data_IF_520523583096
#
_entry.id   IF_520523583096
#
_cell.length_a   1.000
_cell.length_b   1.000
_cell.length_c   1.000
_cell.angle_alpha   90.00
_cell.angle_beta   90.00
_cell.angle_gamma   90.00
#
_symmetry.space_group_name_H-M   'P 1'
#
loop_
_entity.id
_entity.type
_entity.pdbx_description
1 polymer ?
#
# COMPACT_ATOMS: atom_id res chain seq x y z
N UNK A 1 -11.30 7.76 -7.43
CA UNK A 1 -10.29 7.10 -6.29
C UNK A 1 -10.90 7.50 -5.03
N UNK A 2 -11.34 6.55 -4.50
CA UNK A 2 -11.75 6.52 -2.81
C UNK A 2 -10.69 6.65 -1.92
N UNK A 3 -9.47 6.92 -2.03
CA UNK A 3 -8.40 6.68 -0.98
C UNK A 3 -8.19 8.06 -0.37
N UNK A 4 -7.54 8.30 0.38
CA UNK A 4 -6.83 9.61 1.07
C UNK A 4 -6.46 10.69 0.89
N UNK A 5 -6.08 10.59 -0.94
CA UNK A 5 -5.90 11.99 -1.35
C UNK A 5 -7.47 12.27 -2.29
N UNK A 6 -7.87 11.44 -2.65
CA UNK A 6 -9.42 11.62 -3.54
C UNK A 6 -10.36 12.06 -2.58
N UNK A 7 -10.81 11.27 -1.41
CA UNK A 7 -11.72 11.73 -0.44
C UNK A 7 -10.93 13.41 0.16
N UNK A 8 -9.90 13.48 0.29
CA UNK A 8 -9.54 15.22 0.68
C UNK A 8 -9.85 15.85 -0.22
N UNK A 9 -9.23 15.33 -1.74
CA UNK A 9 -9.32 16.42 -2.54
C UNK A 9 -11.19 16.72 -2.95
N UNK A 10 -12.02 15.92 -2.97
CA UNK A 10 -13.14 15.89 -3.09
C UNK A 10 -14.07 16.93 -2.09
N UNK A 11 -13.53 16.53 -0.57
CA UNK A 11 -13.95 17.37 0.47
C UNK A 11 -13.27 18.87 0.26
N UNK A 12 -12.38 19.17 -0.04
CA UNK A 12 -11.33 20.71 0.07
C UNK A 12 -12.49 21.38 -1.32
N UNK A 13 -12.62 20.50 -2.75
CA UNK A 13 -13.27 21.07 -3.45
C UNK A 13 -14.38 21.59 -3.36
N UNK A 14 -15.76 20.97 -2.54
CA UNK A 14 -16.90 21.03 -2.56
C UNK A 14 -17.23 21.85 -1.66
N UNK A 15 -16.12 22.23 -0.57
CA UNK A 15 -15.88 23.47 0.75
C UNK A 15 -15.82 24.54 0.20
N UNK A 16 -14.93 24.58 -0.99
CA UNK A 16 -14.74 25.65 -2.06
C UNK A 16 -16.17 26.25 -3.04
N UNK A 17 -16.90 25.45 -2.80
CA UNK A 17 -18.17 25.65 -3.89
C UNK A 17 -18.40 24.65 -4.74
N UNK A 18 -17.38 23.50 -5.44
CA UNK A 18 -17.81 23.21 -6.61
C UNK A 18 -18.29 22.25 -6.94
N UNK A 19 -19.58 21.72 -7.39
CA UNK A 19 -19.89 20.53 -7.72
C UNK A 19 -19.36 19.14 -7.97
N UNK A 20 -18.57 18.55 -6.73
CA UNK A 20 -17.88 17.26 -6.51
C UNK A 20 -18.90 15.99 -7.07
N UNK A 21 -18.49 15.06 -7.51
CA UNK A 21 -18.70 13.55 -7.67
C UNK A 21 -17.32 12.59 -7.45
N UNK A 22 -17.76 11.81 -6.49
CA UNK A 22 -16.34 11.08 -6.25
C UNK A 22 -16.94 9.62 -6.49
N UNK A 23 -15.60 8.98 -7.59
CA UNK A 23 -16.35 7.74 -8.16
C UNK A 23 -14.79 6.48 -7.58
N UNK A 24 -15.58 5.50 -6.31
CA UNK A 24 -14.44 4.28 -6.17
C UNK A 24 -15.16 2.93 -6.83
N UNK A 25 -14.44 2.48 -7.46
CA UNK A 25 -14.12 0.86 -8.15
C UNK A 25 -14.57 -0.19 -7.04
N UNK A 26 -14.30 -0.10 -6.11
CA UNK A 26 -14.55 -0.86 -4.93
C UNK A 26 -15.64 -0.77 -4.88
N UNK A 27 -16.67 -1.56 -3.28
CA UNK A 27 -17.99 -0.79 -2.86
C UNK A 27 -17.53 -0.22 -1.79
N UNK A 28 -16.39 -0.14 -1.24
CA UNK A 28 -15.83 0.83 0.25
C UNK A 28 -14.77 1.60 -0.28
N UNK A 29 -15.19 2.50 0.43
CA UNK A 29 -13.75 3.80 0.12
C UNK A 29 -12.90 3.43 1.33
N UNK A 30 -11.72 4.56 0.90
CA UNK A 30 -10.40 4.11 1.92
C UNK A 30 -9.35 3.94 1.37
N UNK A 31 -9.24 3.09 0.73
CA UNK A 31 -7.87 2.62 -0.50
C UNK A 31 -6.82 1.99 0.39
N UNK A 32 -5.77 2.16 0.30
CA UNK A 32 -5.07 1.32 0.99
C UNK A 32 -4.84 1.91 2.38
N UNK A 33 -5.44 2.84 2.68
CA UNK A 33 -5.50 3.22 4.13
C UNK A 33 -6.77 1.43 4.86
N UNK A 34 -6.94 1.66 4.19
CA UNK A 34 -8.35 0.56 4.65
C UNK A 34 -7.37 -1.21 5.20
N UNK A 35 -6.52 -1.81 3.96
CA UNK A 35 -6.17 -2.89 4.33
C UNK A 35 -4.81 -2.31 6.03
N UNK A 36 -4.36 -1.14 5.61
CA UNK A 36 -3.21 -0.55 6.71
C UNK A 36 -4.05 -1.00 8.10
N UNK A 37 -5.07 -0.70 8.06
CA UNK A 37 -6.23 -0.50 9.43
C UNK A 37 -6.46 -2.10 9.70
N UNK A 38 -6.33 -2.79 9.10
CA UNK A 38 -6.12 -4.81 9.64
C UNK A 38 -5.42 -4.62 10.38
N UNK A 39 -3.51 -4.24 10.05
CA UNK A 39 -3.09 -4.75 10.72
C UNK A 39 -3.63 -4.67 12.39
N UNK A 40 -2.16 -5.79 13.16
CA UNK A 40 -2.05 -5.53 14.78
C UNK A 40 -2.19 -4.37 14.73
N UNK A 41 -2.78 -3.47 15.94
CA UNK A 41 -2.70 -2.12 16.78
C UNK A 41 -3.26 -0.96 15.43
N UNK A 42 -3.40 -1.31 14.68
CA UNK A 42 -3.63 -0.11 13.65
C UNK A 42 -5.04 0.28 12.79
N UNK A 43 -5.80 -0.09 14.53
CA UNK A 43 -7.08 -0.09 13.80
C UNK A 43 -7.65 1.65 13.45
N UNK A 44 -6.90 2.31 14.15
CA UNK A 44 -7.09 3.65 14.55
C UNK A 44 -7.38 4.61 13.46
N UNK A 45 -6.28 4.12 12.05
CA UNK A 45 -5.87 4.39 10.83
C UNK A 45 -7.54 3.97 10.20
N UNK A 46 -8.53 3.63 10.44
CA UNK A 46 -9.77 3.53 9.87
C UNK A 46 -10.48 5.17 10.56
N UNK A 47 -10.00 5.51 11.55
CA UNK A 47 -10.80 6.90 11.73
C UNK A 47 -10.24 7.83 10.87
N UNK A 48 -9.25 7.87 9.96
CA UNK A 48 -8.87 8.78 9.01
C UNK A 48 -9.74 8.86 7.84
N UNK A 49 -10.09 7.36 7.40
CA UNK A 49 -10.97 7.25 5.85
C UNK A 49 -12.30 7.86 6.58
N UNK A 50 -13.17 7.44 7.99
CA UNK A 50 -14.47 7.80 7.97
C UNK A 50 -14.14 9.36 8.29
N UNK A 51 -13.17 9.94 8.88
CA UNK A 51 -13.16 11.33 9.08
C UNK A 51 -13.45 11.98 8.17
N UNK A 52 -12.48 12.14 6.67
CA UNK A 52 -13.10 12.21 5.46
C UNK A 52 -14.19 12.17 4.25
N UNK A 53 -14.24 10.80 4.92
CA UNK A 53 -16.27 10.34 4.31
C UNK A 53 -16.69 11.34 4.98
N UNK A 54 -16.68 11.74 6.30
CA UNK A 54 -17.74 12.56 6.90
C UNK A 54 -17.65 13.89 6.05
N UNK A 55 -16.30 14.66 6.06
CA UNK A 55 -16.16 15.59 5.62
C UNK A 55 -16.76 15.99 3.97
N UNK A 56 -16.82 14.53 3.13
CA UNK A 56 -17.04 14.53 1.94
C UNK A 56 -18.60 14.85 2.36
N UNK A 57 -19.36 13.85 3.18
CA UNK A 57 -21.20 14.41 3.45
C UNK A 57 -21.56 15.47 3.62
N UNK A 58 -20.70 15.99 4.38
CA UNK A 58 -21.08 17.49 5.01
C UNK A 58 -20.76 18.86 3.89
N UNK A 59 -19.40 18.61 2.79
CA UNK A 59 -19.58 19.67 1.94
C UNK A 59 -20.48 19.22 0.99
N UNK A 60 -21.37 18.19 0.30
CA UNK A 60 -22.19 17.93 -0.71
C UNK A 60 -22.00 17.05 -1.69
N UNK A 61 -20.70 16.58 -1.37
CA UNK A 61 -19.41 15.37 -2.27
C UNK A 61 -20.87 14.37 -2.54
N UNK A 62 -21.64 14.23 -4.10
CA UNK A 62 -21.84 12.92 -4.40
C UNK A 62 -20.48 11.52 -4.48
N UNK A 63 -20.87 10.64 -3.56
CA UNK A 63 -20.17 9.67 -3.34
C UNK A 63 -20.37 8.03 -4.36
N UNK A 64 -19.87 7.51 -5.22
CA UNK A 64 -19.95 6.56 -6.04
C UNK A 64 -19.36 5.12 -6.06
N UNK A 65 -20.04 3.98 -5.11
CA UNK A 65 -18.83 3.10 -5.21
C UNK A 65 -19.16 1.98 -6.12
N UNK A 66 -18.29 0.97 -6.26
CA UNK A 66 -18.56 -0.20 -7.42
C UNK A 66 -18.52 0.48 -8.89
N UNK A 67 -17.57 1.40 -8.76
CA UNK A 67 -17.77 1.90 -10.38
C UNK A 67 -16.74 2.44 -10.78
N UNK A 68 -16.30 1.63 -11.70
CA UNK A 68 -14.89 1.71 -12.40
C UNK A 68 -15.15 2.80 -13.67
N UNK A 69 -14.38 3.68 -13.50
CA UNK A 69 -14.15 4.80 -14.02
C UNK A 69 -13.09 4.79 -15.00
N UNK A 70 -13.40 5.03 -16.61
CA UNK A 70 -12.08 4.88 -17.75
C UNK A 70 -12.54 5.99 -18.65
N UNK A 71 -11.82 6.39 -19.54
CA UNK A 71 -11.67 7.75 -20.62
C UNK A 71 -13.43 7.89 -21.17
N UNK A 72 -14.32 6.85 -21.59
CA UNK A 72 -15.48 6.89 -22.19
C UNK A 72 -16.27 7.78 -21.01
N UNK A 73 -16.54 6.96 -20.01
CA UNK A 73 -17.34 7.13 -18.88
C UNK A 73 -17.11 8.85 -18.16
N UNK A 74 -15.47 9.37 -18.46
CA UNK A 74 -15.55 10.97 -18.11
C UNK A 74 -15.89 11.34 -19.51
N UNK A 75 -15.73 11.44 -20.57
CA UNK A 75 -16.41 11.79 -21.42
C UNK A 75 -17.61 12.19 -21.47
N UNK A 76 -18.58 10.84 -21.66
CA UNK A 76 -20.21 10.92 -21.70
C UNK A 76 -20.51 12.31 -20.23
N UNK A 77 -19.84 12.37 -19.32
CA UNK A 77 -20.12 12.98 -17.95
C UNK A 77 -19.61 14.40 -18.12
N UNK A 78 -18.54 14.53 -19.26
CA UNK A 78 -18.31 15.90 -19.35
C UNK A 78 -18.35 16.77 -18.46
N UNK A 79 -17.19 16.49 -17.02
CA UNK A 79 -17.09 17.34 -15.87
C UNK A 79 -15.85 18.47 -15.88
N UNK A 80 -15.93 19.85 -16.13
CA UNK A 80 -14.95 21.18 -15.96
C UNK A 80 -13.67 20.49 -15.96
N UNK A 81 -13.23 19.74 -14.44
CA UNK A 81 -11.87 19.17 -13.75
C UNK A 81 -12.03 17.91 -13.76
N UNK A 82 -11.15 16.86 -13.96
CA UNK A 82 -10.70 15.49 -13.21
C UNK A 82 -9.68 15.41 -12.56
N UNK A 83 -10.03 14.79 -11.26
CA UNK A 83 -8.97 14.64 -10.39
C UNK A 83 -8.88 12.85 -10.47
N UNK A 84 -7.33 12.67 -10.91
CA UNK A 84 -6.92 11.26 -11.04
C UNK A 84 -6.20 10.97 -9.89
N UNK A 85 -7.29 9.74 -9.01
CA UNK A 85 -6.64 9.95 -7.61
C UNK A 85 -6.89 8.21 -7.15
N UNK A 86 -6.23 7.59 -8.63
CA UNK A 86 -6.28 6.02 -7.88
C UNK A 86 -5.55 5.20 -7.87
N UNK A 87 -4.19 5.84 -7.60
CA UNK A 87 -3.62 4.88 -5.98
C UNK A 87 -2.80 4.34 -6.77
N UNK A 88 -2.34 3.17 -6.25
CA UNK A 88 -1.13 2.25 -6.99
C UNK A 88 -1.35 1.02 -6.95
N UNK A 89 -0.73 -0.07 -7.53
CA UNK A 89 -0.86 -1.66 -7.37
C UNK A 89 0.74 -2.13 -7.02
N UNK A 90 0.23 -3.40 -6.55
CA UNK A 90 1.82 -4.23 -6.38
C UNK A 90 3.07 -3.79 -7.26
N UNK A 91 3.88 -4.03 -7.19
CA UNK A 91 4.92 -4.83 -8.36
C UNK A 91 5.48 -5.60 -7.34
N UNK A 92 5.38 -6.78 -8.15
CA UNK A 92 6.02 -8.22 -8.22
C UNK A 92 7.21 -7.47 -8.36
N UNK A 93 8.69 -8.40 -7.54
CA UNK A 93 9.79 -8.30 -7.62
C UNK A 93 10.00 -8.95 -8.59
N UNK A 94 11.18 -8.60 -9.29
CA UNK A 94 11.77 -9.57 -10.70
C UNK A 94 12.16 -11.12 -10.17
N UNK A 95 12.77 -10.93 -8.80
CA UNK A 95 13.23 -12.25 -8.43
C UNK A 95 12.34 -13.06 -7.97
N UNK A 96 11.20 -12.67 -8.10
CA UNK A 96 10.13 -13.47 -7.73
C UNK A 96 9.44 -14.84 -8.48
N UNK A 97 9.73 -14.67 -9.74
CA UNK A 97 9.02 -15.64 -10.97
C UNK A 97 7.82 -15.87 -10.79
N UNK A 98 7.32 -17.09 -11.65
CA UNK A 98 5.60 -16.30 -11.47
C UNK A 98 5.05 -17.99 -10.32
N UNK A 99 5.53 -17.90 -9.19
CA UNK A 99 5.46 -18.95 -7.87
C UNK A 99 4.25 -18.15 -7.49
N UNK A 100 3.11 -18.88 -6.75
CA UNK A 100 1.97 -18.83 -5.74
C UNK A 100 2.26 -18.19 -4.78
N UNK A 101 3.74 -18.85 -4.34
CA UNK A 101 4.35 -18.80 -3.37
C UNK A 101 4.86 -17.70 -2.60
N UNK A 102 4.55 -16.31 -3.24
CA UNK A 102 5.49 -15.13 -3.10
C UNK A 102 4.23 -14.24 -3.31
N UNK A 103 3.83 -13.63 -2.39
CA UNK A 103 2.55 -13.08 -2.34
C UNK A 103 2.69 -11.43 -1.80
N UNK A 104 2.08 -10.53 -1.43
CA UNK A 104 1.83 -9.28 -1.40
C UNK A 104 1.38 -9.26 -0.26
N UNK A 105 2.14 -8.20 0.52
CA UNK A 105 1.83 -7.95 2.41
C UNK A 105 0.24 -7.50 2.08
N UNK A 106 -0.41 -6.71 1.01
CA UNK A 106 -1.65 -6.66 1.10
C UNK A 106 -2.59 -7.68 1.10
N UNK A 107 -2.54 -8.94 0.20
CA UNK A 107 -3.15 -9.82 0.29
C UNK A 107 -3.32 -10.81 1.58
N UNK A 108 -2.23 -10.69 2.41
CA UNK A 108 -2.29 -11.32 3.88
C UNK A 108 -2.71 -10.30 5.02
N UNK A 109 -2.64 -9.16 4.40
CA UNK A 109 -3.54 -8.07 5.50
C UNK A 109 -5.24 -8.52 5.53
N UNK A 110 -5.06 -8.04 3.90
CA UNK A 110 -6.52 -8.39 3.67
C UNK A 110 -7.60 -9.50 3.76
N UNK A 111 -6.64 -10.38 4.37
CA UNK A 111 -7.17 -11.94 4.47
C UNK A 111 -7.22 -12.81 3.12
N UNK A 112 -6.67 -12.69 2.11
CA UNK A 112 -7.28 -13.37 0.90
C UNK A 112 -6.11 -14.57 0.86
N UNK A 113 -5.21 -14.06 1.36
CA UNK A 113 -4.23 -15.30 1.45
C UNK A 113 -3.73 -15.44 3.07
N UNK A 114 -3.31 -16.59 3.79
CA UNK A 114 -2.89 -16.67 4.83
C UNK A 114 -1.52 -18.12 4.76
N UNK A 115 -0.63 -17.20 4.86
CA UNK A 115 0.74 -18.24 4.40
C UNK A 115 0.49 -18.75 6.11
N UNK A 116 1.49 -20.15 6.03
CA UNK A 116 1.59 -21.09 7.30
C UNK A 116 3.18 -21.67 7.33
N UNK A 117 3.22 -22.09 8.12
CA UNK A 117 5.23 -22.85 8.55
C UNK A 117 6.41 -21.78 8.75
N UNK A 118 6.99 -21.72 8.02
CA UNK A 118 7.57 -20.65 8.01
C UNK A 118 8.39 -20.01 6.94
N UNK A 119 8.01 -18.45 7.09
CA UNK A 119 7.62 -17.07 6.29
C UNK A 119 8.39 -16.04 6.36
N UNK A 120 9.12 -16.37 5.09
CA UNK A 120 9.96 -14.84 5.32
C UNK A 120 9.22 -13.34 4.96
N UNK A 121 9.06 -12.74 5.08
CA UNK A 121 8.93 -11.12 5.03
C UNK A 121 10.12 -10.52 4.41
N UNK A 122 9.43 -10.21 2.95
CA UNK A 122 11.14 -9.21 2.47
C UNK A 122 10.55 -7.75 2.82
N UNK A 123 11.21 -6.95 3.80
CA UNK A 123 11.05 -5.75 3.29
C UNK A 123 11.38 -4.87 2.91
N UNK A 124 11.34 -3.87 1.98
CA UNK A 124 12.09 -3.00 1.22
C UNK A 124 11.83 -1.50 1.35
N UNK A 125 10.38 -1.67 1.83
CA UNK A 125 10.18 -0.12 2.19
C UNK A 125 10.48 0.14 3.27
N UNK A 126 10.84 -0.41 4.64
CA UNK A 126 11.40 -0.06 5.59
C UNK A 126 10.61 0.77 6.48
N UNK A 127 8.89 0.78 6.48
CA UNK A 127 8.19 0.85 7.45
C UNK A 127 7.04 0.08 7.84
N UNK A 128 5.67 0.84 8.34
CA UNK A 128 4.95 -0.32 8.83
C UNK A 128 4.30 -1.23 7.98
N UNK A 129 4.46 -1.53 6.48
CA UNK A 129 4.38 -2.93 5.81
C UNK A 129 4.75 -4.38 6.45
N UNK A 130 5.83 -4.48 6.22
CA UNK A 130 6.50 -5.83 6.65
C UNK A 130 6.58 -5.71 8.39
N UNK A 131 6.66 -4.99 8.92
CA UNK A 131 6.50 -5.40 10.47
C UNK A 131 5.28 -5.18 10.75
N UNK A 132 4.06 -5.26 10.44
CA UNK A 132 2.75 -5.22 10.55
C UNK A 132 2.60 -6.22 10.20
N UNK A 133 2.37 -7.09 8.82
CA UNK A 133 2.52 -8.50 8.93
C UNK A 133 3.20 -9.49 9.70
N UNK A 134 4.59 -9.30 9.65
CA UNK A 134 5.23 -9.60 10.81
C UNK A 134 4.25 -10.20 11.84
N UNK A 135 3.88 -9.59 12.70
CA UNK A 135 3.46 -9.35 13.77
C UNK A 135 2.17 -10.07 13.37
N UNK A 136 1.22 -9.78 12.51
CA UNK A 136 0.19 -10.88 12.11
C UNK A 136 0.04 -11.93 11.92
N UNK A 137 1.27 -12.38 11.66
CA UNK A 137 1.43 -13.59 11.21
C UNK A 137 1.81 -14.38 12.10
N UNK A 138 3.06 -13.62 13.21
CA UNK A 138 3.45 -14.32 14.33
C UNK A 138 1.86 -14.51 15.50
N UNK A 139 1.39 -13.69 15.94
CA UNK A 139 0.40 -13.77 16.46
C UNK A 139 -0.46 -15.14 16.14
N UNK A 140 -0.33 -15.62 15.20
CA UNK A 140 -1.09 -16.58 14.23
C UNK A 140 -0.07 -17.42 14.35
N UNK A 141 0.97 -17.59 15.43
CA UNK A 141 1.50 -18.62 15.40
C UNK A 141 2.62 -19.57 13.93
N UNK A 142 2.40 -18.56 13.07
CA UNK A 142 3.69 -18.96 11.85
C UNK A 142 5.05 -18.50 12.72
N UNK A 143 6.15 -19.12 11.62
CA UNK A 143 7.31 -19.41 11.99
C UNK A 143 7.84 -17.95 11.29
N UNK A 144 7.96 -16.58 11.66
CA UNK A 144 8.38 -15.36 10.70
C UNK A 144 10.12 -14.96 10.72
N UNK A 145 10.44 -14.78 9.52
CA UNK A 145 11.75 -14.11 9.36
C UNK A 145 11.82 -12.72 8.41
N UNK A 146 12.29 -11.34 9.04
CA UNK A 146 11.66 -10.42 8.16
C UNK A 146 13.11 -10.25 7.92
N UNK A 147 13.52 -9.93 6.29
CA UNK A 147 14.75 -10.25 5.58
C UNK A 147 14.44 -8.70 5.04
N UNK A 148 15.48 -7.93 5.53
CA UNK A 148 15.94 -6.47 4.77
C UNK A 148 17.30 -5.82 4.25
N UNK A 149 17.32 -5.12 3.76
CA UNK A 149 18.86 -4.56 2.84
C UNK A 149 19.02 -3.28 3.83
N UNK A 150 18.00 -3.31 4.77
CA UNK A 150 18.33 -1.80 5.57
C UNK A 150 19.35 -2.67 6.92
N UNK A 151 19.79 -1.98 7.76
CA UNK A 151 20.42 -2.17 8.71
C UNK A 151 19.72 -2.44 9.79
N UNK A 152 18.69 -1.85 9.76
CA UNK A 152 17.07 -2.42 10.92
C UNK A 152 16.04 -2.27 10.02
N UNK A 153 15.36 -3.60 10.28
CA UNK A 153 14.26 -3.95 10.11
C UNK A 153 13.40 -2.80 10.47
N UNK A 154 12.36 -2.24 9.82
CA UNK A 154 11.79 -1.09 10.08
C UNK A 154 12.34 -0.05 10.20
N UNK A 155 13.23 0.21 9.50
CA UNK A 155 14.47 1.48 9.44
C UNK A 155 13.73 3.33 9.79
N UNK A 156 12.43 3.14 9.13
CA UNK A 156 11.87 4.36 9.04
C UNK A 156 11.18 4.41 10.69
N UNK A 157 10.61 3.30 11.36
CA UNK A 157 9.87 3.89 11.93
C UNK A 157 9.56 4.77 13.39
N UNK A 158 11.58 4.81 13.42
CA UNK A 158 11.52 5.69 14.28
C UNK A 158 10.97 7.43 14.19
N UNK A 159 10.49 7.47 12.50
CA UNK A 159 10.09 8.82 12.48
C UNK A 159 8.91 8.70 13.01
N UNK A 160 8.39 7.58 13.48
CA UNK A 160 6.93 7.86 14.08
C UNK A 160 7.28 7.02 15.72
N UNK A 161 7.90 7.13 15.95
CA UNK A 161 8.09 6.39 17.53
C UNK A 161 7.44 5.13 17.70
N UNK A 162 7.44 4.26 16.74
CA UNK A 162 7.14 3.11 16.62
C UNK A 162 7.80 1.73 17.07
N UNK A 163 9.30 2.10 16.90
CA UNK A 163 10.53 1.04 16.42
C UNK A 163 10.92 0.69 18.07
N UNK A 164 10.70 1.10 19.16
CA UNK A 164 10.46 0.23 20.46
C UNK A 164 9.41 -0.49 20.94
N UNK A 165 8.45 -0.12 20.54
CA UNK A 165 7.00 -0.89 20.63
C UNK A 165 7.01 -2.14 19.51
N UNK A 166 7.67 -2.09 18.50
CA UNK A 166 7.62 -2.97 17.48
C UNK A 166 9.15 -3.84 17.97
N UNK A 167 10.08 -3.43 18.51
CA UNK A 167 11.35 -4.13 18.77
C UNK A 167 10.61 -5.58 19.75
N UNK A 168 10.13 -4.52 20.84
CA UNK A 168 9.68 -5.37 22.14
C UNK A 168 8.89 -6.20 21.53
N UNK A 169 7.39 -6.30 20.71
CA UNK A 169 6.54 -7.42 20.30
C UNK A 169 7.34 -8.34 19.56
N UNK A 170 8.39 -8.03 18.40
CA UNK A 170 9.08 -8.96 17.77
C UNK A 170 9.93 -9.84 18.52
N UNK A 171 10.68 -9.00 19.42
CA UNK A 171 10.98 -9.98 20.47
C UNK A 171 10.36 -11.31 21.14
N UNK A 172 9.38 -10.85 21.45
CA UNK A 172 8.42 -11.44 22.44
C UNK A 172 8.13 -12.31 21.84
N UNK A 173 7.56 -12.43 20.12
CA UNK A 173 6.73 -13.16 19.01
C UNK A 173 8.02 -14.05 19.08
N UNK A 174 9.04 -14.05 19.11
CA UNK A 174 10.35 -14.70 18.35
C UNK A 174 10.35 -14.43 16.93
N UNK A 175 9.83 -13.41 16.21
CA UNK A 175 10.52 -13.06 15.14
C UNK A 175 11.80 -12.88 14.75
N UNK A 176 12.26 -13.84 13.87
CA UNK A 176 13.89 -13.40 13.22
C UNK A 176 14.03 -12.11 12.33
N UNK A 177 15.66 -11.94 12.55
CA UNK A 177 15.72 -10.43 12.11
C UNK A 177 16.79 -10.64 10.99
N UNK A 178 16.86 -10.51 9.64
CA UNK A 178 17.72 -10.22 8.80
C UNK A 178 18.28 -9.78 7.96
N UNK A 179 18.78 -8.47 8.11
CA UNK A 179 19.53 -7.06 7.99
C UNK A 179 20.42 -7.39 7.17
N UNK A 180 20.84 -6.03 6.38
CA UNK A 180 21.55 -5.96 5.38
C UNK A 180 21.39 -6.93 4.02
N UNK A 181 20.47 -7.59 3.88
CA UNK A 181 20.60 -9.17 3.09
C UNK A 181 19.42 -8.67 1.97
N UNK A 182 19.66 -8.87 0.91
CA UNK A 182 18.80 -8.99 -0.42
C UNK A 182 18.11 -10.27 -0.73
N UNK A 183 17.07 -10.20 -1.24
CA UNK A 183 16.23 -11.20 -1.73
C UNK A 183 17.25 -11.49 -3.60
N UNK A 184 17.34 -12.66 -4.02
CA UNK A 184 18.29 -12.33 -5.32
C UNK A 184 17.33 -13.07 -6.20
N UNK A 185 17.33 -14.65 -5.36
CA UNK A 185 15.89 -15.24 -6.71
C UNK A 185 15.67 -16.08 -5.74
N UNK A 186 14.50 -16.94 -5.83
CA UNK A 186 13.60 -17.78 -5.64
C UNK A 186 13.66 -19.22 -6.70
N UNK A 187 13.37 -20.38 -5.67
CA UNK A 187 12.81 -21.59 -6.97
C UNK A 187 12.13 -22.11 -6.20
N UNK A 188 10.32 -22.78 -6.85
CA UNK A 188 9.59 -23.86 -6.18
C UNK A 188 10.32 -24.53 -6.18
N UNK A 189 10.55 -26.12 -5.26
CA UNK A 189 10.31 -27.09 -5.05
C UNK A 189 10.22 -28.10 -4.05
N UNK A 190 8.90 -28.81 -4.36
CA UNK A 190 8.41 -29.68 -3.68
C UNK A 190 7.13 -29.20 -2.57
N UNK A 191 6.59 -27.56 -3.33
CA UNK A 191 5.75 -27.11 -2.60
C UNK A 191 6.11 -25.94 -1.50
N UNK A 192 7.29 -25.54 -1.73
CA UNK A 192 8.38 -24.94 -1.11
C UNK A 192 9.74 -23.73 -1.65
N UNK A 193 9.75 -22.73 -1.25
CA UNK A 193 10.95 -22.15 -1.66
C UNK A 193 12.29 -22.57 -1.27
N UNK A 194 13.03 -22.74 -1.95
CA UNK A 194 14.84 -21.97 -1.87
C UNK A 194 15.00 -21.18 -2.53
N UNK A 195 14.64 -20.19 -1.15
CA UNK A 195 15.60 -18.69 -1.51
C UNK A 195 16.46 -18.32 -1.67
N UNK A 196 17.49 -17.64 -2.58
CA UNK A 196 18.43 -17.58 -2.55
C UNK A 196 19.07 -16.29 -2.13
N UNK A 197 19.95 -15.43 -0.83
CA UNK A 197 19.78 -14.70 -0.25
C UNK A 197 21.34 -14.23 -0.32
N UNK A 198 21.74 -12.81 -0.34
CA UNK A 198 22.67 -11.98 -0.09
C UNK A 198 23.66 -11.35 0.62
N UNK A 199 24.51 -10.83 1.45
CA UNK A 199 24.58 -10.13 2.43
C UNK A 199 25.22 -8.92 1.77
N UNK A 200 24.74 -8.07 1.39
CA UNK A 200 25.19 -6.62 0.00
C UNK A 200 26.17 -6.01 0.53
N UNK A 201 26.72 -6.01 1.63
CA UNK A 201 27.91 -5.24 2.28
C UNK A 201 28.96 -6.20 2.39
N UNK A 202 29.02 -7.75 2.63
CA UNK A 202 29.92 -8.50 2.12
C UNK A 202 29.87 -9.52 1.01
N UNK A 203 28.61 -9.57 0.04
CA UNK A 203 28.60 -10.66 -1.07
C UNK A 203 28.56 -12.08 -0.51
N UNK A 204 28.19 -11.90 0.81
CA UNK A 204 28.27 -13.67 1.04
C UNK A 204 26.93 -14.24 0.92
N UNK A 205 26.90 -15.28 0.18
CA UNK A 205 25.53 -15.70 -0.62
C UNK A 205 24.91 -16.76 0.90
N UNK A 206 23.72 -17.10 0.78
CA UNK A 206 23.10 -18.31 1.64
C UNK A 206 21.53 -18.56 0.54
N UNK A 207 21.45 -19.64 1.61
CA UNK A 207 19.92 -20.24 1.08
C UNK A 207 18.77 -20.55 1.70
N UNK A 208 17.90 -20.51 1.41
CA UNK A 208 16.62 -21.04 2.86
C UNK A 208 15.46 -21.03 2.28
N UNK A 209 15.27 -22.45 2.67
CA UNK A 209 13.84 -23.33 2.30
C UNK A 209 12.86 -22.29 3.09
N UNK A 210 11.53 -22.16 2.61
CA UNK A 210 10.71 -21.55 3.39
C UNK A 210 9.16 -22.16 2.60
N UNK A 211 8.27 -22.15 3.73
CA UNK A 211 6.99 -22.21 2.92
C UNK A 211 6.32 -21.24 1.78
N UNK A 212 6.70 -19.81 2.32
CA UNK A 212 6.31 -18.50 1.25
C UNK A 212 6.98 -17.88 1.59
N UNK A 213 6.56 -16.62 0.91
CA UNK A 213 7.31 -15.25 1.14
C UNK A 213 6.49 -14.34 0.47
N UNK A 214 6.25 -13.27 1.81
CA UNK A 214 5.55 -12.12 2.03
C UNK A 214 6.34 -10.86 1.63
N UNK A 215 5.81 -10.22 0.20
CA UNK A 215 6.53 -9.01 0.05
C UNK A 215 5.94 -7.73 0.38
N UNK A 216 6.98 -6.73 0.69
CA UNK A 216 6.24 -5.31 1.06
C UNK A 216 7.64 -4.47 0.02
N UNK A 217 7.03 -4.35 -1.04
CA UNK A 217 7.88 -3.97 -2.32
C UNK A 217 7.19 -2.84 -2.62
N UNK A 218 7.71 -1.81 -3.33
CA UNK A 218 7.59 -0.53 -4.25
C UNK A 218 6.43 -0.65 -5.08
N UNK A 219 5.51 0.66 -4.99
CA UNK A 219 4.41 0.14 -5.92
C UNK A 219 4.82 1.33 -7.25
N UNK A 220 3.65 -0.13 -8.30
CA UNK A 220 3.51 0.93 -9.87
C UNK A 220 2.56 1.98 -9.80
N UNK A 221 2.27 3.51 -9.91
CA UNK A 221 1.46 4.19 -9.70
C UNK A 221 0.28 3.52 -11.18
N UNK A 222 -1.00 3.63 -10.70
CA UNK A 222 -2.01 3.26 -11.47
C UNK A 222 -2.43 4.28 -12.07
N UNK A 223 -1.93 4.74 -13.20
CA UNK A 223 -2.02 6.21 -14.10
C UNK A 223 -2.95 5.87 -15.24
N UNK A 224 -3.02 4.96 -15.74
CA UNK A 224 -3.73 4.57 -17.11
C UNK A 224 -4.94 5.83 -17.37
N UNK A 225 -5.54 6.10 -16.04
CA UNK A 225 -6.54 7.05 -16.99
C UNK A 225 -6.09 8.47 -16.93
N UNK A 226 -5.26 8.81 -16.37
CA UNK A 226 -4.14 10.24 -16.56
C UNK A 226 -4.14 9.93 -17.59
N UNK A 227 -3.04 9.10 -18.02
CA UNK A 227 -2.56 9.00 -19.51
C UNK A 227 -3.49 8.75 -20.67
N UNK A 228 -4.66 8.15 -20.51
CA UNK A 228 -5.40 8.60 -21.27
C UNK A 228 -6.21 10.07 -21.67
N UNK A 229 -6.32 10.54 -20.51
CA UNK A 229 -6.86 12.20 -20.46
C UNK A 229 -6.11 13.09 -20.61
N UNK A 230 -5.01 13.11 -20.49
CA UNK A 230 -3.95 14.17 -20.44
C UNK A 230 -3.67 14.81 -22.24
N UNK A 231 -3.73 16.02 -22.37
CA UNK A 231 -3.92 16.63 -23.54
C UNK A 231 -5.61 16.57 -24.29
N UNK A 232 -6.69 16.17 -23.63
CA UNK A 232 -7.96 16.14 -23.66
C UNK A 232 -8.29 17.89 -23.15
N UNK A 233 -9.46 18.00 -23.99
CA UNK A 233 -9.78 19.04 -23.52
C UNK A 233 -10.64 19.48 -21.76
N UNK A 234 -10.21 18.53 -20.68
CA UNK A 234 -10.80 18.59 -19.73
C UNK A 234 -9.97 18.83 -19.11
N UNK A 235 -9.67 19.68 -17.90
CA UNK A 235 -8.64 20.25 -17.31
C UNK A 235 -8.39 19.17 -16.19
N UNK A 236 -7.44 18.04 -15.88
CA UNK A 236 -7.19 16.85 -15.79
C UNK A 236 -5.63 16.91 -14.50
N UNK A 237 -6.01 16.52 -13.30
CA UNK A 237 -5.18 16.81 -12.60
C UNK A 237 -4.83 15.24 -11.66
N UNK A 238 -3.50 14.56 -11.79
CA UNK A 238 -3.39 13.29 -11.17
C UNK A 238 -2.75 13.62 -9.63
N UNK A 239 -3.02 12.61 -8.58
CA UNK A 239 -2.58 13.20 -7.16
C UNK A 239 -2.50 11.88 -6.46
N UNK A 240 -1.44 12.06 -5.38
CA UNK A 240 -1.55 10.59 -4.62
C UNK A 240 -0.45 9.69 -5.14
N UNK A 241 -0.65 8.02 -4.70
CA UNK A 241 -0.50 7.40 -5.18
C UNK A 241 -0.22 6.95 -6.89
N UNK A 242 -1.12 7.64 -7.46
CA UNK A 242 -0.95 7.84 -8.58
C UNK A 242 0.12 8.67 -9.16
N UNK A 243 0.27 9.20 -8.69
CA UNK A 243 1.99 10.50 -8.64
C UNK A 243 2.95 10.17 -8.54
N UNK A 244 3.40 9.54 -7.75
CA UNK A 244 4.19 8.63 -6.87
C UNK A 244 4.29 8.04 -5.85
N UNK A 245 3.77 6.66 -5.65
CA UNK A 245 3.54 6.17 -4.14
C UNK A 245 4.31 6.58 -3.00
N UNK A 246 3.64 7.06 -2.26
CA UNK A 246 4.17 7.81 -0.91
C UNK A 246 3.66 7.60 -0.09
N UNK A 247 3.86 7.97 1.30
CA UNK A 247 2.97 7.68 2.58
C UNK A 247 1.22 9.09 3.04
N UNK A 248 0.45 8.31 3.39
CA UNK A 248 -0.91 8.56 3.71
C UNK A 248 -0.76 10.51 3.73
N UNK A 249 0.21 10.97 4.60
CA UNK A 249 0.22 12.34 4.72
C UNK A 249 0.20 13.21 3.49
N UNK A 250 1.44 12.43 2.78
CA UNK A 250 1.46 13.31 1.13
C UNK A 250 0.75 13.26 0.40
N UNK A 251 -0.06 11.62 0.18
CA UNK A 251 -1.38 11.87 -0.06
C UNK A 251 -2.48 12.83 -0.15
N UNK A 252 -2.36 13.18 1.30
CA UNK A 252 -3.82 14.00 1.50
C UNK A 252 -3.18 15.66 1.73
N UNK A 253 -2.09 16.33 1.88
CA UNK A 253 -1.48 17.35 1.11
C UNK A 253 -1.91 18.02 0.11
N UNK A 254 -1.03 16.85 -0.77
CA UNK A 254 -1.39 17.03 -2.38
C UNK A 254 -3.10 16.97 -3.04
N UNK A 255 -3.69 15.82 -2.20
CA UNK A 255 -5.18 16.31 -2.55
C UNK A 255 -5.66 17.56 -2.63
N UNK A 256 -5.41 18.15 -1.49
CA UNK A 256 -5.76 19.84 -0.46
C UNK A 256 -5.59 20.85 -1.66
N UNK A 257 -3.89 20.63 -1.71
CA UNK A 257 -3.25 21.36 -2.80
C UNK A 257 -4.03 21.64 -3.81
N UNK A 258 -4.40 20.12 -4.64
CA UNK A 258 -4.82 20.20 -6.30
C UNK A 258 -6.58 20.61 -6.09
N UNK A 259 -6.97 20.41 -5.18
CA UNK A 259 -8.21 21.21 -5.17
C UNK A 259 -8.05 22.41 -4.91
N UNK A 260 -7.22 23.37 -4.18
CA UNK A 260 -7.13 24.32 -4.01
C UNK A 260 -6.93 25.48 -5.54
N UNK A 261 -6.36 24.61 -6.47
CA UNK A 261 -5.63 25.21 -7.61
C UNK A 261 -7.02 25.04 -9.11
N UNK A 262 -7.93 24.05 -8.28
CA UNK A 262 -9.72 23.99 -9.05
C UNK A 262 -10.58 25.42 -9.02
#
# INVERSE_FOLDING_TARGET
GGGPAGLRAAATAAQRGHRVTLCESTDVLGGQIRTAATAPGRGELAGLVRSLEVECRRAGVEMRTGVHVDAAVVRDARPDAVVVATGARPRRPDWAGDTGLVVDVRDVLDGRVSPHGDVLVVDDLGFHHATSVAELLAERGVAVTVCTAGMIVGQDLGLTLDMEGWTRRAHAHGIEQLTDTLVTAVAERDGRLDVALRHHPTAVAHRRTVAAVVVATHQDPVDELWTALRGSAFHVVRIGDAVAPRRADAAIVEGERAANRL
#
